data_IF_804585988741
#
_entry.id   IF_804585988741
#
_cell.length_a   1.000
_cell.length_b   1.000
_cell.length_c   1.000
_cell.angle_alpha   90.00
_cell.angle_beta   90.00
_cell.angle_gamma   90.00
#
_symmetry.space_group_name_H-M   'P 1'
#
loop_
_entity.id
_entity.type
_entity.pdbx_description
1 polymer ?
#
# COMPACT_ATOMS: atom_id res chain seq x y z
N UNK A 1 2.94 -15.94 23.51
CA UNK A 1 3.07 -17.50 22.54
C UNK A 1 2.35 -17.16 21.71
N UNK A 2 2.27 -18.13 20.05
CA UNK A 2 1.24 -18.55 19.27
C UNK A 2 0.34 -19.06 19.77
N UNK A 3 -0.86 -19.02 19.59
CA UNK A 3 -1.95 -19.81 19.48
C UNK A 3 -1.47 -21.19 18.11
N UNK A 4 -0.77 -21.96 18.36
CA UNK A 4 -1.40 -23.34 17.69
C UNK A 4 -1.68 -24.24 16.50
N UNK A 5 -3.25 -23.24 17.51
CA UNK A 5 -4.39 -23.64 16.83
C UNK A 5 -4.59 -22.79 15.47
N UNK A 6 -4.58 -21.61 16.00
CA UNK A 6 -4.54 -20.44 14.64
C UNK A 6 -3.14 -21.23 13.51
N UNK A 7 -2.16 -21.50 13.71
CA UNK A 7 -1.04 -22.33 12.73
C UNK A 7 -1.85 -23.67 11.83
N UNK A 8 -2.60 -24.19 12.82
CA UNK A 8 -2.83 -25.48 12.15
C UNK A 8 -4.06 -25.09 11.03
N UNK A 9 -4.94 -23.96 11.77
CA UNK A 9 -6.31 -23.84 11.25
C UNK A 9 -5.31 -22.92 10.03
N UNK A 10 -4.05 -22.53 9.64
CA UNK A 10 -3.67 -21.88 8.24
C UNK A 10 -3.10 -22.90 7.57
N UNK A 11 -2.01 -23.91 7.68
CA UNK A 11 -2.21 -24.93 7.06
C UNK A 11 -2.94 -26.01 6.36
N UNK A 12 -4.29 -26.07 7.17
CA UNK A 12 -5.17 -26.35 6.85
C UNK A 12 -5.74 -25.72 5.98
N UNK A 13 -6.14 -24.19 5.97
CA UNK A 13 -7.02 -23.74 4.89
C UNK A 13 -6.31 -23.38 3.64
N UNK A 14 -4.74 -23.64 3.88
CA UNK A 14 -3.88 -23.30 2.58
C UNK A 14 -4.39 -24.88 1.89
N UNK A 15 -4.57 -25.76 2.53
CA UNK A 15 -4.69 -27.47 1.57
C UNK A 15 -5.94 -27.48 1.20
N UNK A 16 -7.34 -26.94 1.70
CA UNK A 16 -8.51 -26.59 1.20
C UNK A 16 -8.31 -25.63 -0.44
N UNK A 17 -7.72 -24.59 -0.06
CA UNK A 17 -7.45 -23.81 -1.46
C UNK A 17 -6.95 -24.24 -2.50
N UNK A 18 -5.72 -25.06 -2.42
CA UNK A 18 -4.94 -25.91 -3.04
C UNK A 18 -5.91 -27.17 -3.33
N UNK A 19 -6.33 -27.78 -3.13
CA UNK A 19 -7.61 -28.39 -3.22
C UNK A 19 -8.70 -28.24 -4.39
N UNK A 20 -9.10 -26.64 -3.71
CA UNK A 20 -10.35 -26.22 -4.58
C UNK A 20 -9.58 -25.69 -6.16
N UNK A 21 -8.48 -25.13 -6.09
CA UNK A 21 -7.86 -24.90 -7.46
C UNK A 21 -7.60 -26.17 -8.10
N UNK A 22 -7.20 -27.07 -7.95
CA UNK A 22 -6.98 -28.12 -8.80
C UNK A 22 -8.32 -28.66 -9.38
N UNK A 23 -9.52 -28.51 -8.70
CA UNK A 23 -10.34 -29.34 -8.76
C UNK A 23 -10.79 -28.69 -9.86
N UNK A 24 -10.80 -27.96 -10.85
CA UNK A 24 -11.08 -27.39 -11.87
C UNK A 24 -12.11 -26.25 -11.80
N UNK A 25 -13.15 -26.29 -10.89
CA UNK A 25 -14.55 -25.72 -10.83
C UNK A 25 -14.35 -24.20 -10.55
N UNK A 26 -13.48 -23.70 -10.03
CA UNK A 26 -13.67 -22.31 -9.96
C UNK A 26 -12.92 -21.33 -11.15
N UNK A 27 -13.74 -20.55 -11.26
CA UNK A 27 -13.10 -20.08 -12.77
C UNK A 27 -13.10 -18.20 -12.70
N UNK A 28 -12.36 -17.30 -13.57
CA UNK A 28 -12.69 -15.74 -13.33
C UNK A 28 -12.27 -15.03 -12.34
N UNK A 29 -12.71 -14.24 -11.61
CA UNK A 29 -12.32 -13.53 -10.52
C UNK A 29 -12.22 -14.21 -8.69
N UNK A 30 -12.78 -15.14 -8.72
CA UNK A 30 -12.70 -15.98 -7.62
C UNK A 30 -10.98 -17.13 -7.57
N UNK A 31 -10.97 -17.47 -9.05
CA UNK A 31 -9.76 -18.20 -8.86
C UNK A 31 -8.65 -17.15 -8.86
N UNK A 32 -8.88 -16.11 -9.34
CA UNK A 32 -7.77 -15.15 -8.76
C UNK A 32 -7.83 -14.40 -7.68
N UNK A 33 -8.55 -14.56 -6.84
CA UNK A 33 -9.21 -14.28 -5.09
C UNK A 33 -8.07 -15.41 -4.65
N UNK A 34 -8.57 -16.47 -4.98
CA UNK A 34 -8.13 -17.85 -4.07
C UNK A 34 -6.27 -17.93 -4.35
N UNK A 35 -6.37 -17.52 -6.08
CA UNK A 35 -5.04 -17.45 -5.80
C UNK A 35 -4.01 -16.75 -5.23
N UNK A 36 -4.31 -15.42 -4.97
CA UNK A 36 -3.27 -14.47 -3.79
C UNK A 36 -4.20 -15.01 -2.64
N UNK A 37 -4.91 -15.30 -2.40
CA UNK A 37 -4.88 -16.46 -0.79
C UNK A 37 -4.03 -17.39 -0.39
N UNK A 38 -3.52 -18.44 -1.52
CA UNK A 38 -3.13 -19.00 -1.67
C UNK A 38 -1.23 -18.89 -1.35
N UNK A 39 -0.73 -17.59 -2.14
CA UNK A 39 0.29 -17.34 -2.69
C UNK A 39 0.46 -16.93 -1.30
N UNK A 40 -0.48 -16.12 -0.59
CA UNK A 40 0.01 -15.37 0.80
C UNK A 40 0.42 -16.33 1.88
N UNK A 41 -0.40 -17.41 2.26
CA UNK A 41 -0.81 -18.47 2.82
C UNK A 41 0.75 -19.32 2.74
N UNK A 42 1.36 -19.93 1.53
CA UNK A 42 2.01 -20.47 0.96
C UNK A 42 3.48 -19.77 1.54
N UNK A 43 3.66 -18.74 1.44
CA UNK A 43 4.70 -17.91 2.28
C UNK A 43 4.78 -18.29 3.72
N UNK A 44 3.61 -18.36 4.28
CA UNK A 44 3.73 -18.68 5.58
C UNK A 44 4.04 -20.10 6.20
N UNK A 45 3.61 -21.13 5.41
CA UNK A 45 4.12 -22.49 5.62
C UNK A 45 5.70 -23.28 5.58
N UNK A 46 6.50 -22.52 5.32
CA UNK A 46 7.75 -22.76 5.36
C UNK A 46 8.35 -22.74 7.01
N UNK A 47 7.90 -21.48 7.12
CA UNK A 47 7.94 -21.00 8.92
C UNK A 47 7.19 -21.72 9.63
N UNK A 48 5.93 -21.91 9.44
CA UNK A 48 4.60 -22.50 10.14
C UNK A 48 5.61 -23.93 10.62
N UNK A 49 6.09 -24.81 8.99
CA UNK A 49 6.54 -25.86 9.38
C UNK A 49 7.86 -26.08 10.31
N UNK A 50 8.86 -25.25 10.07
CA UNK A 50 10.26 -24.85 11.11
C UNK A 50 9.62 -24.35 12.28
N UNK A 51 8.78 -24.34 12.92
CA UNK A 51 8.05 -23.97 13.98
C UNK A 51 7.66 -25.05 14.79
N UNK A 52 6.55 -25.84 14.05
CA UNK A 52 6.21 -27.40 14.20
C UNK A 52 7.79 -28.57 14.55
N UNK A 53 8.32 -28.38 13.36
CA UNK A 53 9.83 -29.14 13.67
C UNK A 53 10.29 -29.22 15.02
N UNK A 54 10.87 -27.57 15.34
CA UNK A 54 11.38 -27.32 16.53
C UNK A 54 10.51 -27.49 17.78
N UNK A 55 9.20 -27.49 17.46
CA UNK A 55 8.65 -27.79 18.54
C UNK A 55 8.26 -29.02 19.04
N UNK A 56 8.15 -29.89 18.31
CA UNK A 56 8.25 -31.35 17.88
C UNK A 56 9.85 -32.11 18.81
N UNK A 57 10.82 -31.45 18.46
CA UNK A 57 12.37 -31.90 18.03
C UNK A 57 12.60 -31.71 20.07
N UNK A 58 11.96 -30.66 20.44
CA UNK A 58 12.03 -30.09 21.99
C UNK A 58 11.42 -31.22 22.92
N UNK A 59 10.10 -31.40 22.63
CA UNK A 59 9.34 -32.87 23.13
C UNK A 59 9.92 -34.24 23.15
N UNK A 60 11.02 -34.53 21.82
CA UNK A 60 11.45 -35.70 21.54
C UNK A 60 12.61 -35.36 22.29
N UNK A 61 13.33 -34.69 22.20
CA UNK A 61 14.63 -34.58 23.28
C UNK A 61 14.50 -34.42 24.62
N UNK A 62 13.48 -33.94 24.99
CA UNK A 62 13.03 -33.73 26.16
C UNK A 62 12.50 -35.80 27.03
N UNK A 63 11.80 -36.17 26.15
CA UNK A 63 11.82 -37.90 26.54
C UNK A 63 13.39 -38.56 26.22
N UNK A 64 13.89 -38.03 25.34
CA UNK A 64 15.28 -38.78 25.66
C UNK A 64 15.87 -38.59 26.69
N UNK A 65 15.85 -37.37 27.44
CA UNK A 65 16.51 -37.17 28.76
C UNK A 65 16.20 -38.12 29.57
N UNK A 66 14.96 -39.16 29.68
CA UNK A 66 14.90 -40.24 30.49
C UNK A 66 16.17 -41.14 30.50
N UNK A 67 16.89 -41.69 29.46
CA UNK A 67 17.76 -42.41 28.96
C UNK A 67 19.36 -41.97 29.56
N UNK A 68 19.71 -42.59 29.79
CA UNK A 68 20.79 -42.45 30.80
C UNK A 68 21.95 -42.23 29.49
N UNK A 69 22.35 -42.94 28.36
CA UNK A 69 22.96 -43.16 27.42
C UNK A 69 22.54 -41.84 26.25
N UNK A 70 21.56 -41.35 26.05
CA UNK A 70 21.32 -40.00 25.39
C UNK A 70 20.86 -38.79 26.11
N UNK A 71 21.42 -38.63 27.33
CA UNK A 71 21.07 -37.57 27.68
C UNK A 71 21.42 -36.80 27.41
N UNK A 72 23.13 -36.54 27.66
CA UNK A 72 23.93 -35.77 27.29
C UNK A 72 23.70 -35.29 25.62
N UNK A 73 23.85 -35.96 24.15
CA UNK A 73 23.32 -35.92 23.50
C UNK A 73 21.78 -34.90 23.46
N UNK A 74 20.70 -35.33 24.36
CA UNK A 74 19.43 -34.94 24.52
C UNK A 74 19.46 -33.31 25.06
N UNK A 75 20.74 -32.79 25.86
CA UNK A 75 20.47 -31.86 26.50
C UNK A 75 21.42 -30.77 25.18
N UNK A 76 22.61 -31.45 24.85
CA UNK A 76 22.67 -30.61 23.37
C UNK A 76 21.85 -30.02 22.65
N UNK A 77 21.02 -31.08 22.14
CA UNK A 77 19.67 -30.23 21.03
C UNK A 77 18.53 -29.83 21.78
N UNK A 78 18.48 -30.10 22.93
CA UNK A 78 17.53 -29.38 24.01
C UNK A 78 18.50 -27.32 23.65
N UNK A 79 19.60 -27.14 24.04
CA UNK A 79 20.17 -26.30 24.49
C UNK A 79 19.92 -25.69 22.64
N UNK A 80 20.48 -26.18 21.90
CA UNK A 80 19.78 -25.89 20.40
C UNK A 80 18.67 -25.04 20.16
N UNK A 81 18.19 -26.29 20.06
CA UNK A 81 16.31 -25.93 19.96
C UNK A 81 15.79 -25.32 20.55
N UNK A 82 15.94 -24.40 22.15
CA UNK A 82 16.00 -23.66 22.75
C UNK A 82 16.16 -22.59 22.56
N UNK A 83 17.29 -22.31 21.80
CA UNK A 83 17.91 -21.03 21.46
C UNK A 83 17.14 -20.81 20.24
N UNK A 84 17.12 -21.43 19.15
CA UNK A 84 15.99 -21.30 17.72
C UNK A 84 14.70 -20.91 18.20
N UNK A 85 13.75 -21.15 19.00
CA UNK A 85 12.41 -20.97 19.17
C UNK A 85 12.50 -19.87 19.09
N UNK A 86 12.94 -19.01 20.26
CA UNK A 86 12.29 -17.76 20.07
C UNK A 86 12.40 -16.51 18.90
N UNK A 87 13.75 -16.71 18.14
CA UNK A 87 14.08 -16.23 17.08
C UNK A 87 12.88 -16.37 15.53
N UNK A 88 12.62 -17.92 15.88
CA UNK A 88 11.54 -18.71 14.94
C UNK A 88 10.07 -17.77 15.37
N UNK A 89 9.91 -17.77 16.84
CA UNK A 89 8.42 -17.34 17.27
C UNK A 89 8.57 -15.98 16.81
N UNK A 90 9.58 -14.45 16.57
CA UNK A 90 9.58 -13.51 16.28
C UNK A 90 9.58 -14.08 14.98
N UNK A 91 10.05 -14.18 14.17
CA UNK A 91 9.74 -14.09 12.85
C UNK A 91 8.71 -14.87 12.38
N UNK A 92 7.96 -15.66 12.98
CA UNK A 92 6.50 -16.09 12.63
C UNK A 92 5.73 -15.23 12.54
N UNK A 93 5.93 -14.37 14.14
CA UNK A 93 4.93 -12.96 14.41
C UNK A 93 4.34 -11.89 13.65
N UNK A 94 6.12 -11.63 13.06
CA UNK A 94 5.76 -10.66 12.21
C UNK A 94 5.36 -11.34 10.79
N UNK A 95 5.68 -12.40 10.46
CA UNK A 95 5.08 -12.73 9.22
C UNK A 95 3.36 -12.93 9.14
N UNK A 96 3.05 -13.28 10.17
CA UNK A 96 1.49 -13.28 10.72
C UNK A 96 0.77 -11.74 11.32
N UNK A 97 1.87 -10.81 10.40
CA UNK A 97 1.10 -9.38 10.94
C UNK A 97 0.16 -8.82 9.55
N UNK A 98 -1.21 -8.77 9.82
CA UNK A 98 -2.38 -8.17 8.87
C UNK A 98 -1.08 -7.40 7.74
N UNK A 99 -0.91 -7.54 7.03
CA UNK A 99 -0.47 -6.91 5.60
C UNK A 99 -1.51 -5.66 5.03
N UNK A 100 -0.99 -4.44 4.92
CA UNK A 100 -2.08 -3.87 4.29
C UNK A 100 -2.24 -3.98 2.90
N UNK A 101 -3.75 -4.07 2.20
CA UNK A 101 -3.55 -4.92 1.14
C UNK A 101 -3.21 -3.32 -0.55
N UNK A 102 -2.90 -2.76 0.06
CA UNK A 102 -2.10 -1.50 -0.64
C UNK A 102 -0.89 -1.78 -0.74
N UNK A 103 -0.05 -2.43 0.00
CA UNK A 103 1.32 -2.58 0.35
C UNK A 103 1.69 -3.19 -1.29
N UNK A 104 0.99 -3.92 -1.79
CA UNK A 104 1.19 -4.99 -2.88
C UNK A 104 1.01 -4.08 -4.13
N UNK A 105 0.53 -2.83 -4.44
CA UNK A 105 0.07 -2.07 -5.20
C UNK A 105 1.73 -1.43 -6.02
N UNK A 106 1.15 -0.66 -7.20
CA UNK A 106 1.97 0.41 -7.95
C UNK A 106 1.50 2.10 -7.16
N UNK A 107 2.86 2.79 -6.68
CA UNK A 107 2.44 4.14 -5.71
C UNK A 107 2.86 4.88 -6.97
N UNK A 108 2.50 6.12 -6.61
CA UNK A 108 1.79 8.01 -7.07
C UNK A 108 2.61 8.16 -6.66
N UNK A 109 3.65 8.85 -6.27
CA UNK A 109 4.86 9.75 -5.74
C UNK A 109 4.95 11.25 -6.15
N UNK A 110 4.96 12.12 -5.53
CA UNK A 110 4.58 13.57 -5.49
C UNK A 110 5.44 14.06 -4.63
N UNK A 111 6.55 15.30 -5.33
CA UNK A 111 7.86 15.77 -4.47
C UNK A 111 7.58 16.83 -5.47
N UNK A 112 7.41 17.64 -3.72
CA UNK A 112 7.11 19.44 -3.92
C UNK A 112 8.66 20.46 -3.20
N UNK A 113 9.04 20.94 -4.12
CA UNK A 113 9.99 21.71 -3.12
C UNK A 113 9.30 23.07 -2.24
N UNK A 114 9.75 22.85 -0.99
CA UNK A 114 9.51 23.34 -0.03
C UNK A 114 10.12 24.74 0.44
N UNK A 115 10.54 25.09 1.86
CA UNK A 115 11.14 26.28 2.22
C UNK A 115 12.67 26.16 2.00
N UNK A 116 13.04 26.85 0.94
CA UNK A 116 14.35 27.23 0.57
C UNK A 116 14.81 27.55 -0.79
N UNK A 117 13.34 27.38 -1.55
CA UNK A 117 13.96 28.73 -2.94
C UNK A 117 14.41 27.86 -3.84
N UNK A 118 15.18 28.03 -4.72
CA UNK A 118 15.84 27.51 -6.05
C UNK A 118 16.68 25.83 -5.49
N UNK A 119 17.09 26.01 -4.19
CA UNK A 119 17.43 25.05 -3.24
C UNK A 119 16.88 23.60 -3.46
N UNK A 120 15.77 24.17 -2.75
CA UNK A 120 14.68 22.97 -2.41
C UNK A 120 14.54 22.49 -3.84
N UNK A 121 13.91 23.38 -4.60
CA UNK A 121 13.87 22.69 -6.05
C UNK A 121 14.69 21.91 -6.85
N UNK A 122 16.52 22.07 -6.69
CA UNK A 122 17.47 20.82 -6.89
C UNK A 122 17.26 19.87 -6.02
N UNK A 123 16.80 20.13 -5.17
CA UNK A 123 16.72 19.01 -4.00
C UNK A 123 16.03 17.72 -4.36
N UNK A 124 14.36 18.61 -4.82
CA UNK A 124 13.30 17.83 -5.61
C UNK A 124 13.79 16.94 -6.68
N UNK A 125 15.09 17.10 -7.62
CA UNK A 125 15.52 17.00 -8.49
C UNK A 125 16.21 15.26 -8.06
N UNK A 126 17.01 15.91 -7.00
CA UNK A 126 17.73 14.89 -5.99
C UNK A 126 17.11 13.86 -5.99
N UNK A 127 15.98 14.08 -5.01
CA UNK A 127 15.43 12.79 -4.62
C UNK A 127 14.88 12.17 -5.71
N UNK A 128 13.91 12.33 -6.32
CA UNK A 128 13.01 12.25 -7.96
C UNK A 128 14.57 11.08 -8.58
N UNK A 129 15.69 11.36 -8.88
CA UNK A 129 16.45 11.06 -9.15
C UNK A 129 17.06 9.50 -8.28
N UNK A 130 17.39 10.08 -7.44
CA UNK A 130 16.79 8.53 -6.25
C UNK A 130 16.23 7.66 -6.15
N UNK A 131 14.88 8.43 -6.34
CA UNK A 131 13.62 6.99 -6.41
C UNK A 131 13.26 6.32 -7.63
N UNK A 132 14.00 7.10 -8.35
CA UNK A 132 14.12 6.61 -9.59
C UNK A 132 14.96 5.17 -10.34
N UNK A 133 16.21 5.86 -9.56
CA UNK A 133 17.36 4.80 -9.61
C UNK A 133 17.14 3.66 -8.66
N UNK A 134 16.48 4.11 -7.85
CA UNK A 134 16.16 2.69 -6.74
C UNK A 134 14.90 1.70 -7.49
N UNK A 135 14.00 2.74 -7.62
CA UNK A 135 12.87 1.80 -8.60
C UNK A 135 13.48 0.92 -9.62
N UNK A 136 14.28 1.08 -10.67
CA UNK A 136 15.00 0.90 -11.66
C UNK A 136 15.89 -0.47 -11.09
N UNK A 137 16.64 -0.42 -10.31
CA UNK A 137 17.43 -1.68 -9.38
C UNK A 137 16.81 -2.50 -8.49
N UNK A 138 15.14 -2.46 -8.92
CA UNK A 138 14.21 -3.19 -8.28
C UNK A 138 13.45 -3.56 -9.29
N UNK A 139 13.72 -3.29 -10.67
CA UNK A 139 12.98 -3.91 -11.47
C UNK A 139 11.46 -3.39 -11.82
N UNK A 140 11.71 -2.22 -11.18
CA UNK A 140 10.33 -1.22 -11.16
C UNK A 140 10.55 -0.44 -12.24
N UNK A 141 8.92 -0.44 -13.07
CA UNK A 141 9.06 0.63 -13.85
C UNK A 141 8.69 2.85 -13.65
N UNK A 142 9.51 3.64 -13.91
CA UNK A 142 9.38 4.33 -13.50
C UNK A 142 8.41 5.64 -14.52
N UNK A 143 7.40 6.18 -14.50
CA UNK A 143 6.56 7.17 -15.71
C UNK A 143 6.13 8.04 -14.70
N UNK A 144 6.87 9.13 -15.41
CA UNK A 144 6.67 10.70 -15.37
C UNK A 144 4.62 11.38 -15.14
N UNK A 145 4.05 11.52 -14.61
CA UNK A 145 2.78 12.02 -14.74
C UNK A 145 2.64 13.50 -15.02
N UNK A 146 3.28 14.21 -14.12
CA UNK A 146 3.55 15.51 -14.36
C UNK A 146 4.53 16.08 -14.10
N UNK A 147 5.47 17.26 -14.46
CA UNK A 147 6.16 18.10 -13.99
C UNK A 147 6.21 19.07 -14.10
N UNK A 148 6.61 20.20 -13.22
CA UNK A 148 6.68 21.48 -13.45
C UNK A 148 8.99 21.37 -12.55
N UNK A 149 9.47 22.12 -13.94
CA UNK A 149 10.43 21.93 -14.02
C UNK A 149 11.03 23.44 -13.60
N UNK A 150 12.28 24.00 -13.28
CA UNK A 150 12.92 24.77 -13.39
C UNK A 150 13.73 24.94 -14.00
N UNK A 151 14.51 26.33 -14.21
CA UNK A 151 15.48 26.62 -15.17
C UNK A 151 16.79 26.25 -15.04
N UNK A 152 16.81 25.75 -13.58
CA UNK A 152 18.45 25.09 -12.83
C UNK A 152 18.08 23.37 -13.23
N UNK A 153 17.19 22.45 -13.62
CA UNK A 153 17.22 21.32 -13.37
C UNK A 153 16.26 20.85 -12.29
N UNK A 154 15.86 21.61 -11.65
CA UNK A 154 15.07 21.86 -10.44
C UNK A 154 13.87 21.38 -10.66
N UNK A 155 12.46 20.33 -9.81
CA UNK A 155 11.73 20.52 -9.85
C UNK A 155 11.10 21.60 -8.99
N UNK A 156 9.95 22.29 -8.84
CA UNK A 156 8.67 23.04 -8.26
C UNK A 156 8.04 22.18 -7.41
N UNK A 157 7.71 21.22 -8.65
CA UNK A 157 6.89 19.85 -8.45
C UNK A 157 7.03 18.80 -9.32
N UNK A 158 7.30 17.53 -8.94
CA UNK A 158 7.44 16.29 -10.07
C UNK A 158 6.24 15.44 -9.24
N UNK A 159 5.19 15.01 -10.44
CA UNK A 159 4.27 13.54 -9.65
C UNK A 159 4.66 12.58 -10.98
N UNK A 160 5.26 11.36 -10.02
CA UNK A 160 5.29 10.25 -11.36
C UNK A 160 4.92 9.00 -10.53
N UNK A 161 4.58 7.81 -11.32
CA UNK A 161 4.60 6.32 -10.81
C UNK A 161 5.34 5.90 -10.96
N UNK A 162 5.14 4.74 -10.01
CA UNK A 162 6.66 3.53 -9.72
C UNK A 162 5.25 2.19 -10.24
N UNK A 163 5.65 1.73 -11.27
CA UNK A 163 4.90 0.68 -11.33
C UNK A 163 5.52 -0.90 -10.89
N UNK A 164 5.40 -1.74 -10.08
CA UNK A 164 5.19 -2.90 -9.71
C UNK A 164 4.95 -3.38 -8.60
N UNK A 165 5.14 -4.66 -8.10
CA UNK A 165 4.77 -5.54 -6.82
C UNK A 165 5.27 -4.75 -5.88
N UNK A 166 4.61 -4.54 -4.61
CA UNK A 166 5.23 -4.26 -3.77
C UNK A 166 5.86 -2.79 -3.69
N UNK A 167 5.98 -1.93 -4.37
CA UNK A 167 6.38 -0.73 -4.83
C UNK A 167 5.81 0.15 -3.02
N UNK A 168 4.52 0.24 -3.09
CA UNK A 168 3.91 1.19 -2.53
C UNK A 168 4.45 0.40 -0.71
N UNK A 169 4.54 -0.62 -0.34
CA UNK A 169 4.76 -1.25 0.87
C UNK A 169 6.13 -0.87 1.28
N UNK A 170 7.33 -0.83 0.19
CA UNK A 170 8.23 0.31 1.18
C UNK A 170 8.47 1.51 0.61
N UNK A 171 7.96 2.22 -0.36
CA UNK A 171 8.01 3.65 -0.64
C UNK A 171 7.27 4.38 0.54
N UNK A 172 6.47 4.02 0.79
CA UNK A 172 5.14 4.25 1.81
C UNK A 172 6.07 4.72 3.17
N UNK A 173 7.15 4.08 3.44
CA UNK A 173 7.71 5.13 4.67
C UNK A 173 8.61 6.26 3.80
N UNK A 174 8.68 6.58 2.96
CA UNK A 174 9.60 8.06 2.01
C UNK A 174 8.30 9.24 2.43
N UNK A 175 7.38 9.08 2.41
CA UNK A 175 6.30 10.01 2.89
C UNK A 175 6.29 11.21 4.18
N UNK A 176 6.56 12.32 3.85
CA UNK A 176 6.93 13.42 4.82
C UNK A 176 7.93 14.45 4.48
N UNK A 177 8.56 14.88 5.37
CA UNK A 177 9.17 16.01 4.66
C UNK A 177 10.70 15.76 4.83
N UNK A 178 11.26 16.04 3.83
CA UNK A 178 12.91 15.62 3.73
C UNK A 178 13.89 17.02 3.75
N UNK A 179 14.54 17.40 4.61
CA UNK A 179 15.57 18.62 4.67
C UNK A 179 16.89 17.90 4.46
N UNK A 180 17.60 19.03 3.55
CA UNK A 180 18.69 18.82 2.80
C UNK A 180 19.34 20.24 3.65
N UNK A 181 20.98 19.39 4.05
CA UNK A 181 22.00 20.89 4.19
C UNK A 181 22.89 20.59 3.36
N UNK A 182 23.25 21.62 2.88
CA UNK A 182 24.35 22.14 2.00
C UNK A 182 24.72 23.34 1.45
N UNK A 183 25.68 23.31 1.15
CA UNK A 183 25.74 24.87 0.11
C UNK A 183 25.71 24.61 -1.31
N UNK A 184 24.09 25.55 -1.47
CA UNK A 184 24.15 25.45 -2.87
C UNK A 184 24.77 26.00 -4.27
N UNK A 185 24.56 25.45 -5.13
CA UNK A 185 25.46 25.82 -6.22
C UNK A 185 25.17 26.97 -6.52
N UNK A 186 24.06 27.68 -6.05
CA UNK A 186 23.67 29.65 -6.85
C UNK A 186 24.10 30.11 -5.51
N UNK A 187 25.23 29.39 -4.61
CA UNK A 187 25.95 30.50 -3.50
C UNK A 187 26.96 30.53 -3.41
N UNK A 188 27.20 31.87 -3.77
CA UNK A 188 28.66 31.95 -3.99
C UNK A 188 29.67 32.44 -2.82
N UNK A 189 28.81 32.49 -0.95
CA UNK A 189 29.78 33.17 -0.11
C UNK A 189 30.03 31.42 0.84
N UNK A 190 29.34 30.27 0.03
CA UNK A 190 30.11 29.46 0.65
C UNK A 190 29.40 28.87 2.09
N UNK A 191 27.84 29.68 2.14
CA UNK A 191 26.98 29.59 3.41
C UNK A 191 26.45 28.17 2.88
N UNK A 192 26.40 27.44 4.12
CA UNK A 192 25.78 26.17 3.98
C UNK A 192 24.31 26.27 4.40
N UNK A 193 23.07 26.35 3.48
CA UNK A 193 22.22 26.46 3.78
C UNK A 193 20.65 25.29 4.39
N UNK A 194 19.63 25.47 4.94
CA UNK A 194 18.89 24.43 4.83
C UNK A 194 17.54 24.33 4.07
N UNK A 195 17.63 23.63 3.66
CA UNK A 195 16.07 23.64 2.39
C UNK A 195 15.32 22.13 2.81
N UNK A 196 13.77 22.63 2.88
CA UNK A 196 12.98 21.41 2.56
C UNK A 196 12.39 20.77 1.45
N UNK A 197 11.77 19.87 1.14
CA UNK A 197 11.08 19.37 0.34
C UNK A 197 10.22 18.22 1.00
N UNK A 198 8.68 18.45 0.62
CA UNK A 198 7.92 17.15 1.17
C UNK A 198 7.93 15.98 -0.16
N UNK A 199 7.50 15.27 0.02
CA UNK A 199 7.28 13.86 -0.32
C UNK A 199 6.18 13.53 0.02
N UNK A 200 4.76 13.33 -0.72
CA UNK A 200 3.64 12.29 -0.62
C UNK A 200 3.74 11.32 -1.35
N UNK A 201 3.38 10.02 -0.51
CA UNK A 201 3.57 8.57 -1.42
C UNK A 201 1.52 8.12 -0.99
N UNK A 202 1.54 7.79 -1.94
CA UNK A 202 -0.03 7.06 -2.49
C UNK A 202 -0.02 5.95 -3.48
N UNK A 203 -0.82 4.63 -2.98
CA UNK A 203 -0.98 4.24 -3.24
C UNK A 203 -1.75 4.43 -4.97
N UNK A 204 -1.31 3.48 -5.91
CA UNK A 204 -2.43 3.37 -6.67
C UNK A 204 -3.81 3.00 -6.96
N UNK A 205 -4.78 3.87 -7.03
CA UNK A 205 -6.07 3.90 -7.09
C UNK A 205 -6.64 2.20 -8.32
N UNK A 206 -7.14 1.41 -7.53
CA UNK A 206 -8.00 0.30 -8.31
C UNK A 206 -9.12 1.44 -9.08
N UNK A 207 -9.16 0.97 -10.07
CA UNK A 207 -10.44 1.50 -11.14
C UNK A 207 -11.66 0.82 -10.21
N UNK A 208 -12.77 1.81 -10.20
CA UNK A 208 -14.07 1.80 -9.66
C UNK A 208 -14.84 1.21 -10.33
N UNK A 209 -15.01 -0.29 -10.21
CA UNK A 209 -16.51 -0.91 -10.39
C UNK A 209 -17.60 -0.76 -9.44
N UNK A 210 -18.41 -0.18 -10.26
CA UNK A 210 -19.60 0.26 -9.87
C UNK A 210 -20.47 -1.03 -10.56
N UNK A 211 -20.93 -2.07 -9.31
CA UNK A 211 -21.89 -3.25 -9.22
C UNK A 211 -23.20 -2.30 -9.03
N UNK A 212 -24.13 -2.60 -9.06
CA UNK A 212 -25.06 -2.59 -8.69
C UNK A 212 -26.15 -3.30 -9.16
N UNK A 213 -26.69 -4.19 -7.57
CA UNK A 213 -27.23 -5.50 -7.15
C UNK A 213 -28.99 -5.00 -7.14
N UNK A 214 -29.55 -6.04 -7.86
CA UNK A 214 -30.78 -5.78 -8.01
C UNK A 214 -31.85 -5.60 -6.56
N UNK A 215 -31.72 -6.02 -5.28
CA UNK A 215 -31.85 -5.64 -4.06
C UNK A 215 -31.68 -4.28 -3.58
N UNK A 216 -31.12 -3.31 -4.15
CA UNK A 216 -30.51 -2.40 -3.55
C UNK A 216 -31.02 -1.25 -4.70
N UNK A 217 -31.97 -1.73 -5.95
CA UNK A 217 -32.55 -0.76 -6.21
C UNK A 217 -34.26 -0.61 -5.97
N UNK A 218 -34.75 0.16 -6.36
CA UNK A 218 -36.24 0.22 -6.38
C UNK A 218 -36.47 0.84 -8.03
N UNK A 219 -37.46 0.42 -8.66
CA UNK A 219 -38.13 0.57 -9.99
C UNK A 219 -39.60 0.91 -10.00
N UNK A 220 -40.07 2.40 -9.89
CA UNK A 220 -40.88 3.13 -10.16
C UNK A 220 -41.73 3.15 -11.63
N UNK A 221 -42.44 2.59 -11.95
CA UNK A 221 -43.05 3.09 -13.41
C UNK A 221 -44.47 4.19 -13.48
N UNK A 222 -44.02 5.18 -13.84
CA UNK A 222 -44.93 6.22 -14.20
C UNK A 222 -45.17 6.44 -15.19
N UNK A 223 -46.17 7.63 -15.22
CA UNK A 223 -46.87 8.40 -16.50
C UNK A 223 -45.64 9.45 -17.31
N UNK A 224 -45.26 9.81 -18.11
CA UNK A 224 -44.87 10.48 -18.78
C UNK A 224 -45.16 11.57 -18.53
N UNK A 225 -45.05 12.81 -17.86
CA UNK A 225 -45.57 13.95 -18.23
C UNK A 225 -44.68 15.19 -19.13
N UNK A 226 -45.18 15.88 -20.16
CA UNK A 226 -44.96 16.49 -20.83
C UNK A 226 -46.15 16.70 -22.09
N UNK A 227 -45.68 17.86 -23.00
CA UNK A 227 -46.39 18.04 -24.28
C UNK A 227 -46.09 16.69 -25.12
N UNK A 228 -47.26 16.37 -25.49
CA UNK A 228 -47.26 14.38 -26.22
C UNK A 228 -48.59 14.50 -26.13
N UNK A 229 -48.89 13.53 -27.32
CA UNK A 229 -50.35 13.06 -27.87
C UNK A 229 -50.66 12.05 -27.35
N UNK A 230 -51.92 11.25 -27.60
CA UNK A 230 -52.35 10.73 -26.83
C UNK A 230 -51.59 9.24 -26.55
N UNK A 231 -50.59 9.02 -26.52
CA UNK A 231 -49.34 7.98 -26.09
C UNK A 231 -48.95 8.43 -24.99
N UNK A 232 -48.70 9.61 -24.70
CA UNK A 232 -47.69 10.10 -23.72
C UNK A 232 -48.52 10.26 -22.23
N UNK A 233 -50.07 10.30 -22.38
CA UNK A 233 -51.13 10.76 -21.33
C UNK A 233 -51.81 9.16 -21.12
N UNK A 234 -51.93 8.13 -22.31
CA UNK A 234 -52.04 6.97 -22.00
C UNK A 234 -51.60 5.35 -21.22
N UNK A 235 -49.69 5.58 -21.59
CA UNK A 235 -48.59 4.80 -21.45
C UNK A 235 -48.13 4.99 -20.26
N UNK A 236 -47.93 4.13 -19.00
CA UNK A 236 -46.85 4.27 -18.02
C UNK A 236 -45.92 3.86 -18.64
N UNK A 237 -44.74 4.68 -19.43
CA UNK A 237 -43.42 4.74 -19.62
C UNK A 237 -42.51 4.88 -19.34
N UNK A 238 -42.49 5.98 -18.31
CA UNK A 238 -41.76 6.99 -17.43
C UNK A 238 -41.05 5.81 -16.31
N UNK A 239 -39.71 5.80 -16.20
CA UNK A 239 -39.11 5.30 -15.37
C UNK A 239 -38.61 5.63 -14.32
N UNK A 240 -38.17 5.43 -13.06
CA UNK A 240 -37.69 6.18 -11.85
C UNK A 240 -37.33 5.34 -11.02
N UNK A 241 -35.10 5.13 -10.60
CA UNK A 241 -35.12 4.15 -10.16
C UNK A 241 -34.42 5.13 -9.36
N UNK A 242 -34.77 4.63 -8.26
CA UNK A 242 -33.92 4.77 -6.10
C UNK A 242 -32.98 3.90 -6.03
N UNK A 243 -31.85 4.10 -6.22
CA UNK A 243 -30.28 3.30 -5.08
C UNK A 243 -30.37 3.49 -3.95
N UNK A 244 -31.11 2.75 -2.79
CA UNK A 244 -31.08 2.63 -1.57
C UNK A 244 -29.43 3.42 -0.57
N UNK A 245 -28.25 2.10 -1.01
CA UNK A 245 -27.26 2.85 -0.39
C UNK A 245 -26.27 3.80 -0.79
N UNK A 246 -26.74 4.88 -1.79
CA UNK A 246 -26.38 5.89 -2.39
C UNK A 246 -27.59 6.99 -2.08
N UNK A 247 -28.88 6.83 -2.60
CA UNK A 247 -30.26 7.78 -2.37
C UNK A 247 -30.05 8.38 -3.57
N UNK A 248 -29.27 8.18 -4.20
CA UNK A 248 -29.46 8.24 -5.71
C UNK A 248 -30.75 8.52 -6.21
N UNK A 249 -31.60 9.02 -6.82
CA UNK A 249 -32.70 8.80 -7.83
C UNK A 249 -32.15 9.32 -9.29
N UNK A 250 -32.97 8.61 -10.26
CA UNK A 250 -32.49 8.62 -11.60
C UNK A 250 -34.33 8.64 -11.81
N UNK A 251 -34.64 9.49 -13.25
CA UNK A 251 -35.39 9.34 -13.52
C UNK A 251 -35.81 10.20 -15.30
N UNK A 252 -36.29 9.08 -15.86
CA UNK A 252 -35.88 9.11 -17.45
C UNK A 252 -37.88 8.65 -18.04
N UNK A 253 -37.91 9.31 -19.27
CA UNK A 253 -39.31 9.46 -19.92
C UNK A 253 -38.63 9.76 -21.18
N UNK A 254 -37.78 9.85 -21.66
CA UNK A 254 -37.84 10.15 -23.40
C UNK A 254 -38.29 9.35 -24.52
N UNK A 255 -37.74 8.05 -23.89
CA UNK A 255 -38.11 6.77 -25.21
C UNK A 255 -39.63 6.73 -24.69
N UNK A 256 -40.11 6.44 -26.28
CA UNK A 256 -41.42 5.88 -26.10
C UNK A 256 -41.71 4.09 -25.73
N UNK A 257 -40.74 3.69 -25.42
CA UNK A 257 -40.44 1.87 -24.67
C UNK A 257 -39.98 2.34 -23.43
N UNK A 258 -40.47 1.48 -22.26
CA UNK A 258 -40.43 1.35 -21.36
C UNK A 258 -39.25 0.87 -20.96
N UNK A 259 -38.85 -0.01 -21.48
CA UNK A 259 -37.51 -0.93 -22.01
C UNK A 259 -36.31 -0.07 -22.31
N UNK A 260 -36.74 0.34 -23.27
CA UNK A 260 -35.40 1.88 -23.54
C UNK A 260 -35.05 2.70 -22.37
N UNK A 261 -36.31 3.12 -21.63
CA UNK A 261 -35.97 4.59 -20.86
C UNK A 261 -35.44 3.48 -19.38
N UNK A 262 -35.96 1.96 -18.67
CA UNK A 262 -35.13 1.72 -17.59
C UNK A 262 -33.14 1.30 -17.74
N UNK A 263 -33.67 0.81 -19.32
CA UNK A 263 -31.86 0.64 -20.06
C UNK A 263 -31.15 2.15 -19.92
N UNK A 264 -31.82 3.03 -20.16
CA UNK A 264 -31.10 5.03 -19.96
C UNK A 264 -31.22 5.31 -18.75
N UNK A 265 -32.07 4.79 -17.52
CA UNK A 265 -32.07 4.85 -16.78
C UNK A 265 -31.15 4.46 -15.83
N UNK A 266 -30.47 3.38 -15.86
CA UNK A 266 -29.64 2.30 -15.57
C UNK A 266 -28.06 3.00 -15.62
N UNK A 267 -28.18 2.71 -17.00
CA UNK A 267 -27.28 3.55 -17.62
C UNK A 267 -26.49 5.37 -17.10
N UNK A 268 -27.77 5.78 -16.64
CA UNK A 268 -27.43 7.16 -15.80
C UNK A 268 -27.00 7.09 -14.54
N UNK A 269 -27.37 5.98 -13.86
CA UNK A 269 -27.39 5.58 -12.40
C UNK A 269 -26.02 5.22 -12.37
N UNK A 270 -25.86 4.00 -12.92
CA UNK A 270 -24.64 3.93 -12.65
C UNK A 270 -23.20 4.67 -12.83
N UNK A 271 -23.35 5.66 -13.94
CA UNK A 271 -22.15 7.00 -14.22
C UNK A 271 -22.22 8.04 -12.71
N UNK A 272 -23.44 8.19 -12.64
CA UNK A 272 -23.96 9.17 -10.85
C UNK A 272 -23.06 8.45 -9.77
N UNK A 273 -23.31 7.29 -9.75
CA UNK A 273 -22.46 6.23 -8.25
C UNK A 273 -21.13 6.21 -8.74
N UNK A 274 -20.75 5.94 -10.08
CA UNK A 274 -19.45 6.22 -10.41
C UNK A 274 -18.49 7.32 -9.78
N UNK A 275 -19.25 8.53 -10.58
CA UNK A 275 -18.58 10.21 -10.18
C UNK A 275 -18.63 10.14 -8.59
N UNK A 276 -19.66 10.00 -7.97
CA UNK A 276 -19.82 10.07 -5.98
C UNK A 276 -18.93 9.56 -5.85
N UNK A 277 -19.22 7.95 -5.96
CA UNK A 277 -17.38 7.31 -5.37
C UNK A 277 -16.23 8.03 -5.97
N UNK A 278 -16.27 8.23 -7.01
CA UNK A 278 -14.85 8.82 -7.42
C UNK A 278 -14.42 10.26 -6.69
N UNK A 279 -15.70 10.93 -6.38
CA UNK A 279 -15.48 12.26 -5.76
C UNK A 279 -15.40 11.76 -4.07
N UNK A 280 -15.70 11.08 -3.59
CA UNK A 280 -15.15 10.38 -2.33
C UNK A 280 -13.86 9.38 -2.27
N UNK A 281 -13.06 9.30 -3.17
CA UNK A 281 -11.84 9.01 -3.53
C UNK A 281 -10.82 9.86 -3.49
N UNK A 282 -11.69 10.98 -4.29
CA UNK A 282 -10.57 12.37 -4.57
C UNK A 282 -10.53 12.73 -3.28
N UNK A 283 -11.97 13.04 -2.13
CA UNK A 283 -11.25 13.99 -0.93
C UNK A 283 -11.03 12.96 0.17
N UNK A 284 -11.00 11.58 0.14
CA UNK A 284 -10.15 10.81 1.10
C UNK A 284 -8.72 10.76 0.78
N UNK A 285 -8.33 10.97 -0.76
CA UNK A 285 -6.77 11.47 -1.35
C UNK A 285 -6.16 11.92 -1.06
N UNK A 286 -7.46 13.40 -1.14
CA UNK A 286 -6.37 15.01 -0.79
C UNK A 286 -6.26 15.10 1.03
N UNK A 287 -7.41 14.50 1.70
CA UNK A 287 -7.15 14.25 3.21
C UNK A 287 -5.76 13.58 3.48
N UNK A 288 -5.55 12.64 2.98
CA UNK A 288 -4.31 12.01 3.06
C UNK A 288 -3.14 12.10 3.02
N UNK A 289 -3.29 12.74 1.69
CA UNK A 289 -1.91 13.60 0.88
C UNK A 289 -1.44 15.15 2.02
N UNK A 290 -2.75 15.59 2.45
CA UNK A 290 -2.24 17.10 3.57
C UNK A 290 -1.90 16.44 4.66
N UNK A 291 -2.89 15.09 5.65
CA UNK A 291 -2.18 14.80 6.39
C UNK A 291 -0.67 14.62 6.06
N UNK A 292 0.20 13.84 5.27
CA UNK A 292 1.68 13.52 4.96
C UNK A 292 2.66 14.70 4.88
N UNK A 293 2.30 15.70 3.97
CA UNK A 293 2.68 16.58 3.80
C UNK A 293 2.74 17.90 5.07
N UNK A 294 1.77 17.53 5.64
CA UNK A 294 2.27 18.08 6.95
C UNK A 294 1.62 19.96 7.16
N UNK A 295 2.81 20.75 7.42
CA UNK A 295 2.82 22.64 7.52
C UNK A 295 3.93 22.56 5.99
N UNK A 296 4.58 21.46 6.13
CA UNK A 296 5.87 22.07 5.15
C UNK A 296 7.30 22.61 5.90
N UNK A 297 6.69 22.65 7.22
CA UNK A 297 7.64 23.21 8.07
C UNK A 297 8.97 21.94 7.70
N UNK A 298 10.06 22.97 8.33
CA UNK A 298 11.88 22.67 8.67
C UNK A 298 11.69 21.56 9.88
N UNK A 299 10.67 21.52 10.34
CA UNK A 299 10.71 21.55 11.93
C UNK A 299 10.11 19.80 11.74
N UNK A 300 9.15 19.54 11.63
CA UNK A 300 8.27 18.49 10.79
C UNK A 300 9.28 17.22 9.98
N UNK A 301 10.93 17.61 9.84
CA UNK A 301 11.32 16.44 8.74
C UNK A 301 11.68 15.27 9.14
N UNK A 302 11.64 14.51 8.33
CA UNK A 302 11.44 12.98 8.77
C UNK A 302 12.78 12.40 8.86
N UNK A 303 13.63 12.82 7.19
CA UNK A 303 14.56 12.49 7.34
C UNK A 303 15.64 13.86 7.19
N UNK A 304 17.40 14.00 6.93
CA UNK A 304 18.18 14.71 6.77
C UNK A 304 18.97 14.50 6.40
N UNK A 305 19.45 15.25 5.23
CA UNK A 305 20.31 15.04 4.22
C UNK A 305 21.42 15.84 4.77
N UNK A 306 22.91 15.23 5.48
CA UNK A 306 24.08 16.59 5.67
C UNK A 306 25.13 16.22 4.70
N UNK A 307 25.14 17.01 3.63
CA UNK A 307 26.34 16.80 2.90
C UNK A 307 27.80 17.02 3.39
N UNK A 308 28.03 18.24 4.35
CA UNK A 308 28.87 18.41 4.99
C UNK A 308 29.67 17.02 6.03
N UNK A 309 28.50 16.09 6.27
CA UNK A 309 29.14 15.28 7.63
C UNK A 309 28.98 13.92 6.87
N UNK A 310 28.72 14.11 5.33
CA UNK A 310 28.18 12.74 4.47
C UNK A 310 27.61 11.96 5.08
N UNK A 311 26.36 11.95 5.34
CA UNK A 311 25.39 11.20 6.71
C UNK A 311 23.95 11.93 6.31
N UNK A 312 23.26 10.55 6.38
CA UNK A 312 21.41 10.50 6.40
C UNK A 312 21.14 10.08 7.90
N UNK A 313 19.94 10.91 8.52
CA UNK A 313 19.33 10.76 9.80
C UNK A 313 17.92 10.67 9.65
N UNK A 314 17.42 9.54 9.55
CA UNK A 314 15.70 9.56 9.64
C UNK A 314 15.55 9.51 10.96
N UNK A 315 14.98 10.43 11.62
CA UNK A 315 14.97 11.08 12.39
C UNK A 315 13.45 10.35 13.32
N UNK A 316 12.60 9.23 12.97
CA UNK A 316 12.15 8.86 13.74
C UNK A 316 12.52 7.41 14.13
N UNK A 317 13.12 6.41 13.65
CA UNK A 317 14.06 5.99 14.36
C UNK A 317 15.24 6.30 14.91
N UNK A 318 15.83 7.23 14.24
CA UNK A 318 16.79 7.86 15.15
C UNK A 318 18.27 6.95 14.80
N UNK A 319 18.24 6.13 13.34
CA UNK A 319 19.30 5.94 12.43
C UNK A 319 19.78 6.97 11.64
N UNK A 320 20.96 7.11 11.57
CA UNK A 320 22.04 7.46 11.45
C UNK A 320 23.00 6.52 10.51
N UNK A 321 23.34 7.00 9.01
CA UNK A 321 24.02 6.28 7.92
C UNK A 321 25.09 7.50 6.97
N UNK A 322 26.24 6.95 7.10
CA UNK A 322 27.48 7.64 6.55
C UNK A 322 27.40 7.13 5.24
N UNK A 323 26.23 7.01 4.59
CA UNK A 323 26.34 6.67 3.11
C UNK A 323 25.82 7.40 2.28
N UNK A 324 25.50 8.90 2.06
CA UNK A 324 25.39 10.20 1.63
C UNK A 324 24.43 9.78 0.29
N UNK A 325 25.94 9.41 -0.60
CA UNK A 325 26.25 9.08 -2.06
C UNK A 325 25.66 8.00 -2.52
N UNK A 326 25.64 6.96 -1.72
CA UNK A 326 24.66 5.76 -2.09
C UNK A 326 23.13 5.78 -1.81
N UNK A 327 22.98 6.33 -0.71
CA UNK A 327 21.60 7.12 -0.35
C UNK A 327 21.24 7.65 -1.71
N UNK A 328 21.56 9.05 -1.99
CA UNK A 328 21.13 9.42 -3.13
C UNK A 328 21.52 8.91 -4.79
N UNK A 329 22.05 7.81 -5.08
CA UNK A 329 21.95 7.28 -5.90
C UNK A 329 21.26 5.91 -6.31
N UNK A 330 20.29 6.40 -5.09
CA UNK A 330 19.15 5.38 -4.66
C UNK A 330 19.57 3.74 -4.55
N UNK A 331 21.19 3.58 -4.05
CA UNK A 331 21.79 2.37 -3.38
C UNK A 331 21.40 1.52 -2.21
N UNK A 332 21.90 0.46 -1.80
CA UNK A 332 22.01 -0.82 -0.61
C UNK A 332 21.67 0.09 0.66
N UNK A 333 22.53 1.43 0.85
CA UNK A 333 22.31 2.13 1.91
C UNK A 333 20.65 2.75 2.06
N UNK A 334 19.69 3.14 0.76
CA UNK A 334 18.36 3.38 1.31
C UNK A 334 17.78 1.94 1.47
N UNK A 335 17.93 0.75 0.77
CA UNK A 335 17.11 -0.19 1.69
C UNK A 335 17.51 -0.65 2.79
N UNK A 336 19.14 -0.52 3.49
CA UNK A 336 19.28 -0.40 5.03
C UNK A 336 18.20 0.30 5.60
N UNK A 337 17.53 1.92 4.68
CA UNK A 337 16.97 2.71 5.16
C UNK A 337 15.74 2.47 5.86
N UNK A 338 15.02 2.21 4.48
CA UNK A 338 13.93 1.36 4.50
C UNK A 338 13.58 0.31 5.30
N UNK A 339 14.59 -1.04 5.19
CA UNK A 339 14.43 -2.46 5.76
C UNK A 339 14.30 -2.09 7.34
N UNK A 340 15.29 -1.09 7.57
CA UNK A 340 15.14 -0.40 9.49
C UNK A 340 13.76 -0.03 9.81
N UNK A 341 13.15 0.86 8.53
CA UNK A 341 11.69 1.45 8.98
C UNK A 341 10.55 0.30 9.04
N UNK A 342 10.29 -0.67 7.95
CA UNK A 342 10.15 -1.48 8.29
C UNK A 342 9.91 -2.11 9.26
N UNK A 343 11.10 -2.95 9.69
CA UNK A 343 11.49 -3.62 10.69
C UNK A 343 10.39 -3.17 12.44
N UNK A 344 10.94 -1.12 12.11
CA UNK A 344 10.16 -0.85 13.12
C UNK A 344 8.33 -0.54 13.58
N UNK A 345 8.20 -0.25 12.19
CA UNK A 345 6.78 0.00 12.25
C UNK A 345 6.35 -1.98 12.53
N UNK A 346 6.79 -3.13 12.06
CA UNK A 346 6.35 -4.42 12.20
C UNK A 346 6.50 -4.39 13.63
N UNK A 347 7.78 -4.02 14.74
CA UNK A 347 7.49 -3.94 15.96
C UNK A 347 6.46 -2.87 17.00
N UNK A 348 6.14 -2.09 16.38
CA UNK A 348 5.01 -1.21 16.97
C UNK A 348 3.64 -2.06 16.54
N UNK A 349 3.63 -2.52 15.34
CA UNK A 349 2.26 -3.32 15.01
C UNK A 349 1.95 -4.58 16.48
N UNK A 350 3.29 -5.20 16.12
CA UNK A 350 3.16 -6.33 17.18
C UNK A 350 3.24 -5.79 19.24
N UNK A 351 3.79 -4.74 19.15
CA UNK A 351 3.15 -4.42 20.49
C UNK A 351 2.15 -3.88 21.10
N UNK A 352 1.12 -3.66 19.48
CA UNK A 352 -0.45 -2.88 19.65
C UNK A 352 -0.77 -4.07 19.77
N UNK A 353 -0.79 -5.45 19.59
CA UNK A 353 -1.18 -6.35 19.67
C UNK A 353 -1.58 -7.10 20.84
N UNK A 354 -0.75 -6.94 21.78
CA UNK A 354 -0.21 -7.40 23.32
C UNK A 354 -1.55 -6.97 24.18
#
# INVERSE_FOLDING_TARGET
MIAEQKLKDIQKRAAEIESQMNSGDVLGDELTRLSKEYSRLNELLPLINEYFQVVAGIADATEMQNDAELREIANEQLHELNHALPEIEKRLQIALLPRDEADDNSVIMEIRAGVGGEESALFAGDLYNQYKSYALRHGWKVEVVEENATSLRGYKEIVFKIDGAGAYGRMKFESGIHRVQRVPETEASGRIHTSAVSVAVMPEAKDIDVVIEDKDIRIDIFRASGAGGQHVNKTDSAIRITHFPTGIVVTCQNERSQLQNKIAAMSVLRSKIYEKQRMEQEVASNASRKSMVGSGDRSEKIRTYNFPEQRVTDHRIKLTLYKLDDILAGGLGLDEMIDALIAADQLEQLANME
#
